data_IF_581441391460
#
_entry.id   IF_581441391460
#
_cell.length_a   1.000
_cell.length_b   1.000
_cell.length_c   1.000
_cell.angle_alpha   90.00
_cell.angle_beta   90.00
_cell.angle_gamma   90.00
#
_symmetry.space_group_name_H-M   'P 1'
#
loop_
_entity.id
_entity.type
_entity.pdbx_description
1 polymer ?
#
# COMPACT_ATOMS: atom_id res chain seq x y z
N UNK A 1 -37.32 11.92 18.90
CA UNK A 1 -36.78 10.16 18.83
C UNK A 1 -36.79 9.92 17.54
N UNK A 2 -35.61 10.31 17.07
CA UNK A 2 -35.21 9.46 15.56
C UNK A 2 -34.06 8.98 16.04
N UNK A 3 -34.23 7.34 15.20
CA UNK A 3 -32.95 6.58 15.80
C UNK A 3 -31.95 6.57 14.27
N UNK A 4 -30.98 6.88 14.81
CA UNK A 4 -29.23 6.76 14.42
C UNK A 4 -28.93 5.34 13.99
N UNK A 5 -29.13 4.69 12.60
CA UNK A 5 -28.39 3.47 12.60
C UNK A 5 -27.11 3.19 12.85
N UNK A 6 -26.73 2.77 13.50
CA UNK A 6 -25.04 2.64 13.44
C UNK A 6 -24.65 1.45 12.63
N UNK A 7 -23.93 2.48 11.05
CA UNK A 7 -23.60 1.95 9.83
C UNK A 7 -22.00 1.13 10.70
N UNK A 8 -21.93 0.17 10.93
CA UNK A 8 -20.77 -0.51 11.39
C UNK A 8 -19.97 -1.06 10.19
N UNK A 9 -18.91 0.01 9.92
CA UNK A 9 -17.58 -0.08 9.00
C UNK A 9 -16.85 -1.26 9.19
N UNK A 10 -17.14 -2.37 8.59
CA UNK A 10 -16.11 -3.41 8.67
C UNK A 10 -15.24 -3.48 8.65
N UNK A 11 -13.49 -2.73 9.64
CA UNK A 11 -12.24 -2.76 9.06
C UNK A 11 -11.92 -3.93 8.65
N UNK A 12 -11.53 -4.41 7.25
CA UNK A 12 -10.65 -5.25 7.37
C UNK A 12 -9.01 -4.52 7.32
N UNK A 13 -8.55 -5.69 8.12
CA UNK A 13 -7.46 -5.81 8.96
C UNK A 13 -6.74 -6.72 8.09
N UNK A 14 -5.69 -5.60 7.48
CA UNK A 14 -4.58 -5.96 6.81
C UNK A 14 -3.07 -5.44 7.36
N UNK A 15 -2.98 -6.50 8.21
CA UNK A 15 -1.41 -6.73 8.17
C UNK A 15 -0.17 -5.67 8.86
N UNK A 16 0.13 -5.87 10.65
CA UNK A 16 1.10 -6.46 11.23
C UNK A 16 1.54 -8.07 12.38
N UNK A 17 2.11 -9.06 11.31
CA UNK A 17 1.60 -10.22 12.23
C UNK A 17 2.93 -10.06 13.69
N UNK A 18 2.64 -9.69 14.47
CA UNK A 18 3.43 -10.18 15.44
C UNK A 18 2.31 -9.25 16.55
N UNK A 19 1.48 -9.39 17.01
CA UNK A 19 0.81 -8.92 18.44
C UNK A 19 -0.28 -9.65 19.35
N UNK A 20 -0.28 -10.99 18.86
CA UNK A 20 -1.04 -11.55 19.59
C UNK A 20 -0.90 -12.65 20.41
N UNK A 21 0.15 -13.06 20.94
CA UNK A 21 0.15 -14.16 21.96
C UNK A 21 1.16 -13.80 22.89
N UNK A 22 0.75 -12.90 24.02
CA UNK A 22 1.29 -13.61 25.70
C UNK A 22 0.62 -12.53 26.64
N UNK A 23 -0.55 -13.13 26.67
CA UNK A 23 -1.39 -13.27 27.87
C UNK A 23 -0.91 -14.15 28.75
N UNK A 24 0.28 -13.44 29.67
CA UNK A 24 1.24 -14.89 30.12
C UNK A 24 2.43 -14.34 30.92
N UNK A 25 3.59 -13.25 30.75
CA UNK A 25 4.43 -13.03 31.01
C UNK A 25 4.60 -11.31 31.49
N UNK A 26 4.04 -11.28 32.62
CA UNK A 26 4.18 -9.78 33.01
C UNK A 26 5.30 -9.65 34.10
N UNK A 27 6.54 -8.95 33.76
CA UNK A 27 6.28 -7.95 34.35
C UNK A 27 7.91 -6.76 33.50
N UNK A 28 8.52 -7.51 32.15
CA UNK A 28 9.10 -6.53 31.82
C UNK A 28 9.21 -5.86 30.43
N UNK A 29 8.22 -6.37 29.61
CA UNK A 29 8.13 -5.42 28.18
C UNK A 29 6.67 -4.59 27.64
N UNK A 30 6.59 -4.23 29.02
CA UNK A 30 5.57 -3.14 29.00
C UNK A 30 5.70 -1.81 27.86
N UNK A 31 7.15 -1.58 28.58
CA UNK A 31 7.50 0.07 27.55
C UNK A 31 7.43 -0.22 25.75
N UNK A 32 8.09 -1.42 25.61
CA UNK A 32 8.12 -1.59 24.03
C UNK A 32 6.93 -1.93 23.50
N UNK A 33 6.18 -2.86 23.92
CA UNK A 33 4.32 -2.76 23.80
C UNK A 33 3.77 -1.57 23.78
N UNK A 34 3.62 -0.66 24.36
CA UNK A 34 3.41 0.30 24.64
C UNK A 34 3.47 1.23 23.62
N UNK A 35 5.28 1.67 23.36
CA UNK A 35 6.14 1.94 21.97
C UNK A 35 5.18 1.89 20.72
N UNK A 36 5.15 0.37 20.61
CA UNK A 36 4.54 0.25 19.24
C UNK A 36 3.48 0.26 18.76
N UNK A 37 2.24 -0.11 20.24
CA UNK A 37 0.99 0.65 19.88
C UNK A 37 0.88 1.81 19.62
N UNK A 38 1.53 2.70 20.37
CA UNK A 38 1.90 4.43 19.74
C UNK A 38 1.88 4.72 18.47
N UNK A 39 3.48 3.69 18.33
CA UNK A 39 3.82 3.97 16.57
C UNK A 39 2.76 3.65 15.72
N UNK A 40 2.12 2.25 15.92
CA UNK A 40 0.85 1.77 14.89
C UNK A 40 0.17 2.91 14.85
N UNK A 41 -0.24 3.08 16.13
CA UNK A 41 -1.80 4.51 16.29
C UNK A 41 -0.97 5.69 14.90
N UNK A 42 0.08 6.12 15.48
CA UNK A 42 0.50 6.94 14.70
C UNK A 42 0.71 6.88 13.05
N UNK A 43 0.62 6.10 13.02
CA UNK A 43 1.38 5.25 11.35
C UNK A 43 -0.23 5.37 10.86
N UNK A 44 -1.36 4.91 11.30
CA UNK A 44 -2.75 4.77 10.81
C UNK A 44 -3.19 6.13 10.73
N UNK A 45 -3.15 7.08 11.51
CA UNK A 45 -3.56 8.28 11.54
C UNK A 45 -2.95 9.32 10.36
N UNK A 46 -1.81 9.37 10.13
CA UNK A 46 -1.13 9.71 9.10
C UNK A 46 -1.63 8.93 8.03
N UNK A 47 -1.96 7.91 7.39
CA UNK A 47 -1.96 7.39 6.14
C UNK A 47 -3.80 7.91 6.11
N UNK A 48 -4.59 8.38 7.06
CA UNK A 48 -5.94 8.77 7.47
C UNK A 48 -5.86 9.96 6.65
N UNK A 49 -5.08 11.04 7.08
CA UNK A 49 -4.52 12.02 7.12
C UNK A 49 -4.82 12.64 5.90
N UNK A 50 -3.59 11.62 4.98
CA UNK A 50 -3.02 11.72 3.69
C UNK A 50 -4.12 11.27 2.91
N UNK A 51 -5.09 10.25 3.16
CA UNK A 51 -6.44 9.99 2.57
C UNK A 51 -7.05 10.69 2.51
N UNK A 52 -7.23 11.91 3.74
CA UNK A 52 -8.25 12.48 3.76
C UNK A 52 -7.84 14.42 3.16
N UNK A 53 -6.82 14.40 3.04
CA UNK A 53 -6.27 15.52 2.32
C UNK A 53 -6.03 15.30 0.67
N UNK A 54 -6.10 14.16 0.20
CA UNK A 54 -6.49 13.85 -1.28
C UNK A 54 -7.57 13.74 -1.62
N UNK A 55 -8.59 13.27 -1.25
CA UNK A 55 -10.32 12.93 -0.94
C UNK A 55 -10.76 14.78 -1.03
N UNK A 56 -10.31 15.24 -0.22
CA UNK A 56 -10.55 17.15 -0.19
C UNK A 56 -9.99 17.80 -0.89
N UNK A 57 -8.78 17.70 -1.06
CA UNK A 57 -7.83 17.99 -3.01
C UNK A 57 -8.55 18.12 -4.32
N UNK A 58 -8.60 16.38 -4.49
CA UNK A 58 -9.14 15.95 -5.34
C UNK A 58 -10.80 16.61 -5.75
N UNK A 59 -12.04 16.56 -4.84
CA UNK A 59 -13.42 17.41 -4.80
C UNK A 59 -13.10 18.52 -5.01
N UNK A 60 -12.26 19.64 -4.86
CA UNK A 60 -11.49 20.82 -4.95
C UNK A 60 -11.75 21.00 -6.22
N UNK A 61 -10.78 20.05 -6.97
CA UNK A 61 -10.05 19.92 -8.37
C UNK A 61 -10.99 19.96 -9.46
N UNK A 62 -11.79 19.04 -9.12
CA UNK A 62 -13.12 18.41 -9.87
C UNK A 62 -14.38 19.92 -9.77
N UNK A 63 -14.45 19.95 -8.64
CA UNK A 63 -15.49 21.12 -8.92
C UNK A 63 -14.95 22.36 -9.00
N UNK A 64 -13.32 22.45 -9.54
CA UNK A 64 -12.61 23.70 -10.43
C UNK A 64 -11.79 24.74 -8.93
N UNK A 65 -12.40 24.86 -7.93
CA UNK A 65 -11.55 25.58 -7.16
C UNK A 65 -10.47 25.41 -6.69
N UNK A 66 -9.54 25.56 -7.85
CA UNK A 66 -8.32 25.12 -8.11
C UNK A 66 -7.09 25.70 -6.76
N UNK A 67 -7.47 26.68 -6.45
CA UNK A 67 -6.71 27.44 -4.92
C UNK A 67 -6.58 26.68 -4.34
N UNK A 68 -8.13 26.33 -3.71
CA UNK A 68 -8.13 25.48 -2.24
C UNK A 68 -7.72 24.00 -2.69
N UNK A 69 -8.04 23.49 -3.94
CA UNK A 69 -6.95 21.86 -3.89
C UNK A 69 -5.64 22.45 -4.06
N UNK A 70 -5.12 23.02 -4.71
CA UNK A 70 -3.65 23.58 -4.62
C UNK A 70 -3.09 23.45 -2.88
N UNK A 71 -3.73 24.26 -2.03
CA UNK A 71 -2.94 24.09 -0.67
C UNK A 71 -3.39 23.11 -0.10
N UNK A 72 -4.37 22.39 -0.75
CA UNK A 72 -4.63 21.05 0.11
C UNK A 72 -4.05 19.80 -0.30
N UNK A 73 -3.03 19.63 -1.45
CA UNK A 73 -2.18 19.05 -2.37
C UNK A 73 -0.71 19.41 -1.82
N UNK A 74 -0.57 20.61 -1.59
CA UNK A 74 0.74 20.89 -1.08
C UNK A 74 0.79 20.77 0.33
N UNK A 75 -0.50 20.79 1.15
CA UNK A 75 -0.05 19.96 2.56
C UNK A 75 0.09 18.51 2.58
N UNK A 76 -0.70 18.20 1.79
CA UNK A 76 -0.48 16.64 1.52
C UNK A 76 1.12 16.06 1.08
N UNK A 77 1.37 16.42 0.33
CA UNK A 77 2.66 16.14 -0.59
C UNK A 77 3.85 17.29 0.63
N UNK A 78 3.67 17.59 1.46
CA UNK A 78 4.87 17.81 2.87
C UNK A 78 4.54 16.64 3.58
N UNK A 79 3.38 16.44 3.86
CA UNK A 79 3.16 15.13 5.17
C UNK A 79 3.17 13.60 4.38
N UNK A 80 3.44 13.40 2.97
CA UNK A 80 3.44 12.35 2.70
C UNK A 80 4.68 11.88 1.80
N UNK A 81 5.46 12.15 2.99
CA UNK A 81 7.21 11.28 2.64
C UNK A 81 7.19 10.08 1.49
N UNK A 82 6.58 8.98 2.25
CA UNK A 82 6.44 7.62 1.91
C UNK A 82 5.46 7.53 0.27
N UNK A 83 4.90 8.97 -0.39
CA UNK A 83 4.43 8.43 -1.47
C UNK A 83 3.33 7.49 -1.07
N UNK A 84 2.30 7.57 -0.36
CA UNK A 84 1.31 7.13 -0.08
C UNK A 84 -0.11 7.52 -1.05
N UNK A 85 0.08 8.71 -2.00
CA UNK A 85 -0.90 9.11 -2.83
C UNK A 85 0.12 10.57 -3.21
N UNK A 86 0.97 9.74 -4.27
CA UNK A 86 1.95 10.40 -4.93
C UNK A 86 1.20 11.20 -6.23
N UNK A 87 -0.18 10.68 -6.35
CA UNK A 87 -0.94 11.19 -7.57
C UNK A 87 -0.97 12.78 -7.14
N UNK A 88 -1.14 13.27 -6.25
CA UNK A 88 -1.15 14.49 -5.51
C UNK A 88 -0.49 15.55 -6.33
N UNK A 89 0.54 15.07 -6.60
CA UNK A 89 2.02 15.82 -7.34
C UNK A 89 1.72 16.20 -9.02
N UNK A 90 0.66 15.11 -9.77
CA UNK A 90 0.48 15.40 -10.77
C UNK A 90 -0.92 16.76 -10.66
N UNK A 91 -1.91 16.22 -9.11
CA UNK A 91 -2.99 17.10 -9.34
C UNK A 91 -2.43 18.56 -9.14
N UNK A 92 -1.52 18.93 -8.20
CA UNK A 92 -1.01 20.15 -7.87
C UNK A 92 -0.16 20.77 -9.10
N UNK A 93 0.25 20.18 -10.00
CA UNK A 93 0.99 20.49 -11.09
C UNK A 93 0.10 21.23 -12.00
N UNK A 94 -1.02 20.24 -11.89
CA UNK A 94 -2.53 20.57 -12.83
C UNK A 94 -2.77 22.21 -12.23
N UNK A 95 -3.74 22.23 -10.65
CA UNK A 95 -4.36 23.49 -10.46
C UNK A 95 -2.65 24.51 -10.29
N UNK A 96 -0.96 24.05 -10.04
CA UNK A 96 -0.25 25.81 -10.74
C UNK A 96 -0.17 25.87 -11.80
N UNK A 97 -0.36 24.80 -12.85
CA UNK A 97 -0.87 25.48 -14.50
C UNK A 97 -2.16 26.39 -14.40
N UNK A 98 -2.88 26.19 -13.70
CA UNK A 98 -4.27 27.48 -13.48
C UNK A 98 -3.79 28.88 -12.68
N UNK A 99 -3.30 28.48 -11.51
CA UNK A 99 -3.27 29.70 -10.49
C UNK A 99 -1.94 30.49 -10.72
N UNK A 100 -0.68 29.78 -10.98
CA UNK A 100 0.86 30.29 -10.97
C UNK A 100 1.22 30.09 -12.49
N UNK A 101 2.31 29.02 -12.86
CA UNK A 101 3.32 28.92 -14.05
C UNK A 101 3.47 27.66 -13.96
N UNK A 102 4.05 27.77 -15.33
CA UNK A 102 4.08 26.25 -15.96
C UNK A 102 5.21 26.09 -15.57
N UNK A 103 6.65 26.98 -14.87
CA UNK A 103 7.98 26.66 -14.96
C UNK A 103 7.58 25.81 -13.10
N UNK A 104 6.88 26.51 -12.73
CA UNK A 104 6.17 25.99 -10.88
C UNK A 104 5.44 24.67 -11.25
N UNK A 105 4.75 24.47 -11.72
CA UNK A 105 3.79 22.87 -12.04
C UNK A 105 4.95 21.70 -12.47
N UNK A 106 5.96 22.28 -13.69
CA UNK A 106 7.02 20.92 -13.96
C UNK A 106 8.53 21.23 -12.71
N UNK A 107 8.54 21.93 -12.13
CA UNK A 107 9.04 21.82 -11.28
C UNK A 107 8.65 20.98 -10.25
N UNK A 108 7.37 20.18 -9.51
CA UNK A 108 6.42 19.87 -8.61
C UNK A 108 7.13 18.62 -9.32
N UNK A 109 6.85 18.20 -10.41
CA UNK A 109 6.81 16.58 -10.67
C UNK A 109 8.37 16.30 -11.09
N UNK A 110 9.34 17.46 -10.81
CA UNK A 110 10.75 17.19 -11.26
C UNK A 110 11.11 16.70 -9.81
N UNK A 111 10.55 17.25 -8.95
CA UNK A 111 10.77 17.29 -7.45
C UNK A 111 10.21 15.96 -6.78
N UNK A 112 9.13 15.55 -7.15
CA UNK A 112 8.48 14.39 -7.01
C UNK A 112 9.09 13.05 -7.63
N UNK A 113 9.73 13.25 -8.80
CA UNK A 113 10.43 12.46 -9.57
C UNK A 113 11.89 11.90 -8.87
N UNK A 114 12.55 13.75 -8.50
CA UNK A 114 13.49 13.11 -7.79
C UNK A 114 13.76 12.62 -6.15
N UNK A 115 12.83 12.98 -5.88
CA UNK A 115 12.39 12.54 -4.19
C UNK A 115 12.16 11.16 -3.96
N UNK A 116 11.54 10.79 -4.80
CA UNK A 116 10.93 9.42 -5.40
C UNK A 116 11.74 8.20 -5.95
N UNK A 117 12.82 8.39 -6.91
CA UNK A 117 13.91 7.95 -7.42
C UNK A 117 14.93 7.46 -6.14
N UNK A 118 15.35 8.19 -5.23
CA UNK A 118 16.06 8.11 -3.97
C UNK A 118 15.36 7.14 -2.91
N UNK A 119 14.37 7.10 -2.85
CA UNK A 119 13.00 6.07 -1.55
C UNK A 119 13.32 4.66 -2.50
N UNK A 120 12.85 4.59 -4.12
CA UNK A 120 12.61 3.51 -4.50
C UNK A 120 13.98 2.92 -4.79
N UNK A 121 14.88 3.27 -5.06
CA UNK A 121 16.30 3.07 -5.17
C UNK A 121 16.47 2.04 -4.22
N UNK A 122 15.69 2.04 -2.55
CA UNK A 122 16.51 1.45 -1.27
C UNK A 122 15.24 0.82 -0.91
N UNK A 123 14.31 0.58 -1.68
CA UNK A 123 12.48 -0.10 -1.36
C UNK A 123 12.26 -1.47 -2.08
N UNK A 124 11.73 -2.03 -2.03
CA UNK A 124 11.40 -3.47 -2.16
C UNK A 124 9.91 -3.47 -2.86
N UNK A 125 9.60 -1.89 -2.68
CA UNK A 125 8.14 -1.82 -3.30
C UNK A 125 8.00 -1.72 -4.64
N UNK A 126 7.51 -2.84 -5.41
CA UNK A 126 7.38 -2.62 -6.91
C UNK A 126 5.83 -2.48 -6.81
N UNK A 127 6.05 -1.09 -7.29
CA UNK A 127 5.19 -0.86 -7.95
C UNK A 127 6.03 0.57 -8.90
N UNK A 128 6.18 0.74 -10.19
CA UNK A 128 6.97 1.39 -10.89
C UNK A 128 6.69 3.02 -10.52
N UNK A 129 6.35 3.76 -9.23
CA UNK A 129 5.68 5.30 -9.25
C UNK A 129 6.71 6.30 -10.02
N UNK A 130 8.09 5.69 -10.32
CA UNK A 130 8.77 6.70 -10.94
C UNK A 130 8.79 6.64 -12.40
N UNK A 131 8.49 5.58 -12.76
CA UNK A 131 8.03 5.37 -14.41
C UNK A 131 6.99 6.31 -14.59
N UNK A 132 5.97 5.56 -13.82
CA UNK A 132 4.89 6.80 -13.78
C UNK A 132 4.86 7.97 -13.87
N UNK A 133 5.79 8.78 -13.09
CA UNK A 133 6.19 10.05 -13.11
C UNK A 133 6.57 11.01 -13.85
N UNK A 134 7.68 9.84 -14.53
CA UNK A 134 8.47 9.83 -15.47
C UNK A 134 8.05 10.28 -17.28
N UNK A 135 6.52 9.25 -17.32
CA UNK A 135 5.43 9.18 -17.84
C UNK A 135 4.62 10.80 -17.80
N UNK A 136 4.34 11.33 -17.07
CA UNK A 136 3.51 12.25 -16.57
C UNK A 136 4.63 13.44 -16.94
N UNK A 137 5.69 13.64 -16.47
CA UNK A 137 6.53 14.75 -17.39
C UNK A 137 6.92 14.70 -18.96
N UNK A 138 6.37 13.67 -19.26
CA UNK A 138 6.78 13.65 -20.95
C UNK A 138 4.90 14.24 -21.74
N UNK A 139 4.17 13.91 -21.41
CA UNK A 139 2.62 14.28 -21.71
C UNK A 139 2.18 15.18 -21.19
N UNK A 140 2.93 16.25 -20.07
CA UNK A 140 2.53 17.51 -19.26
C UNK A 140 2.47 18.46 -20.23
N UNK A 141 1.50 19.86 -20.38
CA UNK A 141 0.48 19.51 -19.26
C UNK A 141 -0.66 19.02 -19.05
N UNK A 142 -1.03 17.82 -20.08
CA UNK A 142 -2.11 16.97 -20.04
C UNK A 142 -1.54 16.15 -18.79
N UNK A 143 -2.93 16.20 -18.52
CA UNK A 143 -2.98 15.28 -17.20
C UNK A 143 -3.17 13.70 -17.68
N UNK A 144 -2.73 12.93 -16.77
CA UNK A 144 -2.76 11.62 -17.64
C UNK A 144 -3.96 10.75 -17.19
N UNK A 145 -4.35 10.00 -18.37
CA UNK A 145 -5.45 10.14 -18.37
C UNK A 145 -6.16 8.63 -17.46
N UNK A 146 -5.06 7.88 -17.11
CA UNK A 146 -5.38 7.42 -15.45
C UNK A 146 -6.09 8.62 -14.10
N UNK A 147 -5.75 9.73 -14.26
CA UNK A 147 -6.26 10.01 -13.34
C UNK A 147 -6.87 11.18 -13.92
N UNK A 148 -8.11 11.31 -15.52
CA UNK A 148 -8.56 12.06 -15.57
C UNK A 148 -9.98 11.37 -14.87
N UNK A 149 -10.61 12.50 -14.09
CA UNK A 149 -12.46 11.80 -13.82
C UNK A 149 -13.06 11.26 -14.77
N UNK A 150 -13.40 9.67 -14.53
CA UNK A 150 -14.63 9.35 -15.40
C UNK A 150 -15.15 8.37 -14.86
N UNK A 151 -16.04 7.55 -15.70
CA UNK A 151 -17.11 6.71 -14.80
C UNK A 151 -16.24 5.18 -13.89
N UNK A 152 -15.54 5.38 -14.46
CA UNK A 152 -14.95 4.07 -13.59
C UNK A 152 -13.88 4.41 -12.76
N UNK A 153 -13.53 5.85 -12.43
CA UNK A 153 -12.44 6.71 -11.48
C UNK A 153 -13.15 6.11 -9.32
N UNK A 154 -12.35 5.24 -9.62
CA UNK A 154 -13.32 5.38 -7.80
C UNK A 154 -11.77 6.09 -7.08
N UNK A 155 -12.17 6.79 -5.96
CA UNK A 155 -10.99 7.52 -5.39
C UNK A 155 -11.30 6.52 -4.50
N UNK A 156 -10.49 5.16 -4.23
CA UNK A 156 -10.16 4.37 -3.29
C UNK A 156 -8.68 3.59 -4.05
N UNK A 157 -8.06 3.01 -2.55
CA UNK A 157 -6.84 2.23 -3.20
C UNK A 157 -7.00 1.08 -2.17
N UNK A 158 -6.68 -0.25 -3.04
CA UNK A 158 -7.87 -1.46 -2.78
C UNK A 158 -5.92 -2.50 -2.87
N UNK A 159 -5.53 -2.45 -1.51
CA UNK A 159 -4.47 -3.67 -1.10
C UNK A 159 -4.75 -5.35 -1.77
N UNK A 160 -3.62 -5.86 -2.19
CA UNK A 160 -4.19 -7.29 -2.92
C UNK A 160 -4.27 -7.86 -1.36
N UNK A 161 -5.37 -8.69 -1.70
CA UNK A 161 -6.05 -10.29 -0.47
C UNK A 161 -5.95 -11.49 -0.90
N UNK A 162 -5.75 -11.99 -0.51
CA UNK A 162 -5.52 -13.73 -0.30
C UNK A 162 -7.05 -13.84 -0.96
N UNK A 163 -7.32 -14.20 -1.74
CA UNK A 163 -8.75 -14.95 -2.27
C UNK A 163 -9.03 -16.00 -1.05
N UNK A 164 -10.30 -15.69 -0.56
CA UNK A 164 -10.75 -16.79 0.26
C UNK A 164 -10.36 -16.84 1.82
N UNK A 165 -9.60 -15.64 1.76
CA UNK A 165 -8.97 -15.37 2.68
C UNK A 165 -7.66 -16.21 3.73
N UNK A 166 -6.72 -15.84 4.36
CA UNK A 166 -5.83 -16.71 4.87
C UNK A 166 -6.06 -18.03 5.43
N UNK A 167 -7.21 -18.28 5.75
CA UNK A 167 -7.31 -19.84 5.68
C UNK A 167 -7.32 -20.54 4.14
N UNK A 168 -7.74 -19.97 3.16
CA UNK A 168 -7.15 -20.42 2.11
C UNK A 168 -5.56 -20.73 1.51
N UNK A 169 -4.86 -19.76 1.88
CA UNK A 169 -3.90 -19.94 1.95
C UNK A 169 -2.75 -21.20 2.55
N UNK A 170 -3.46 -21.34 4.27
CA UNK A 170 -3.02 -22.40 5.20
C UNK A 170 -3.48 -23.68 4.86
N UNK A 171 -4.43 -24.01 4.03
CA UNK A 171 -5.12 -25.12 3.46
C UNK A 171 -3.89 -25.71 2.62
N UNK A 172 -2.91 -24.89 1.91
CA UNK A 172 -2.09 -25.17 0.86
C UNK A 172 -0.71 -25.12 1.33
N UNK A 173 -0.44 -25.25 2.66
CA UNK A 173 0.68 -25.05 3.74
C UNK A 173 0.68 -26.52 3.64
N UNK A 174 1.88 -26.73 3.50
CA UNK A 174 2.07 -28.70 3.51
C UNK A 174 3.27 -28.94 4.45
N UNK A 175 3.13 -28.53 6.10
CA UNK A 175 4.30 -29.11 6.91
C UNK A 175 5.12 -29.80 6.48
N UNK A 176 6.22 -29.93 5.69
CA UNK A 176 7.29 -31.42 5.89
C UNK A 176 7.42 -32.40 7.47
N UNK A 177 7.02 -33.68 7.22
CA UNK A 177 7.21 -34.50 8.33
C UNK A 177 8.44 -34.90 8.31
N UNK A 178 9.68 -34.34 8.03
CA UNK A 178 11.12 -34.48 8.55
C UNK A 178 11.04 -33.11 9.54
N UNK A 179 10.45 -32.17 8.83
CA UNK A 179 10.73 -30.83 9.78
C UNK A 179 9.80 -30.64 11.25
N UNK A 180 8.38 -31.44 11.19
CA UNK A 180 7.17 -32.06 12.24
C UNK A 180 8.61 -33.16 13.23
N UNK A 181 9.13 -33.94 12.41
CA UNK A 181 9.61 -34.74 13.63
C UNK A 181 10.95 -34.09 14.16
N UNK A 182 11.76 -33.28 13.85
CA UNK A 182 12.87 -32.33 14.19
C UNK A 182 12.09 -30.88 14.90
N UNK A 183 10.98 -31.01 15.14
CA UNK A 183 10.35 -29.59 15.89
C UNK A 183 10.92 -28.95 15.41
N UNK A 184 10.90 -28.33 14.22
CA UNK A 184 11.13 -27.15 12.84
C UNK A 184 10.34 -26.26 13.03
N UNK A 185 10.10 -24.95 13.42
CA UNK A 185 8.88 -24.08 13.81
C UNK A 185 9.49 -22.90 13.32
N UNK A 186 8.48 -21.85 12.75
CA UNK A 186 8.68 -20.04 12.54
C UNK A 186 8.31 -19.95 11.66
N UNK A 187 8.54 -18.63 11.30
CA UNK A 187 8.12 -17.44 9.97
C UNK A 187 8.85 -17.61 8.82
N UNK A 188 8.58 -18.27 8.13
CA UNK A 188 9.07 -17.83 6.24
C UNK A 188 8.17 -16.92 5.86
N UNK A 189 9.37 -16.00 5.44
CA UNK A 189 8.64 -14.82 4.76
C UNK A 189 8.66 -14.72 3.05
N UNK A 190 7.28 -14.94 2.37
CA UNK A 190 7.80 -15.23 1.27
C UNK A 190 7.30 -13.81 0.30
N UNK A 191 8.55 -13.70 -0.64
CA UNK A 191 7.68 -12.07 -1.22
C UNK A 191 6.68 -12.62 -2.38
N UNK A 192 6.09 -12.16 -2.88
CA UNK A 192 5.28 -12.82 -4.43
C UNK A 192 4.98 -11.29 -5.05
N UNK A 193 5.19 -11.65 -6.22
CA UNK A 193 4.51 -10.80 -7.31
C UNK A 193 3.27 -11.22 -8.07
N UNK A 194 2.24 -10.37 -7.98
CA UNK A 194 0.77 -10.62 -8.32
C UNK A 194 0.77 -9.78 -9.69
N UNK A 195 0.28 -10.58 -10.72
CA UNK A 195 -0.44 -9.51 -11.89
C UNK A 195 -1.67 -9.41 -12.00
N UNK A 196 -1.95 -8.31 -12.36
CA UNK A 196 -3.50 -7.46 -12.98
C UNK A 196 -4.97 -8.87 -12.76
N UNK A 197 -4.65 -10.08 -13.03
CA UNK A 197 -5.12 -11.32 -13.21
C UNK A 197 -5.13 -11.63 -11.45
N UNK A 198 -4.60 -11.17 -10.58
CA UNK A 198 -4.67 -12.00 -9.12
C UNK A 198 -3.99 -13.33 -8.93
N UNK A 199 -2.76 -13.81 -9.96
CA UNK A 199 -2.15 -14.45 -9.96
C UNK A 199 -0.30 -14.37 -9.82
N UNK A 200 -0.12 -15.34 -8.88
CA UNK A 200 1.34 -15.13 -8.68
C UNK A 200 2.14 -15.02 -9.86
N UNK A 201 3.12 -14.16 -9.89
CA UNK A 201 4.07 -14.85 -11.37
C UNK A 201 5.23 -15.23 -11.01
N UNK A 202 5.75 -14.78 -10.03
CA UNK A 202 6.80 -15.29 -8.91
C UNK A 202 6.74 -14.96 -7.30
N UNK A 203 7.42 -15.80 -6.69
CA UNK A 203 7.86 -15.79 -5.39
C UNK A 203 9.35 -16.19 -4.92
N UNK A 204 9.65 -14.88 -3.70
CA UNK A 204 11.05 -15.84 -3.88
C UNK A 204 11.01 -15.90 -2.21
N UNK A 205 11.79 -15.93 -1.28
CA UNK A 205 12.12 -16.39 0.18
C UNK A 205 12.57 -14.97 0.21
N UNK A 206 12.27 -14.13 1.16
CA UNK A 206 13.00 -13.03 1.78
C UNK A 206 13.58 -13.52 3.07
N UNK A 207 13.13 -13.96 3.94
CA UNK A 207 13.19 -14.48 5.27
C UNK A 207 12.90 -16.14 5.33
N UNK A 208 14.27 -16.76 5.71
CA UNK A 208 14.08 -18.00 5.55
C UNK A 208 13.80 -18.56 7.05
N UNK A 209 13.88 -20.14 7.58
CA UNK A 209 14.02 -20.31 8.85
C UNK A 209 14.60 -21.88 8.82
N UNK A 210 14.23 -22.45 8.19
CA UNK A 210 15.36 -23.72 7.68
C UNK A 210 15.18 -23.87 5.94
N UNK A 211 15.78 -24.83 5.63
CA UNK A 211 16.17 -25.09 4.19
C UNK A 211 14.63 -26.05 4.27
N UNK A 212 14.21 -26.69 5.02
CA UNK A 212 12.92 -28.30 4.35
C UNK A 212 11.53 -27.13 4.61
N UNK A 213 11.45 -25.95 5.62
CA UNK A 213 10.16 -25.15 5.15
C UNK A 213 10.04 -24.40 4.26
N UNK A 214 11.41 -23.48 3.30
CA UNK A 214 11.49 -22.84 2.41
C UNK A 214 10.64 -23.21 1.21
N UNK A 215 10.87 -23.99 0.85
CA UNK A 215 10.07 -24.92 -0.48
C UNK A 215 8.39 -24.56 -0.27
N UNK A 216 7.96 -25.20 1.24
CA UNK A 216 6.86 -25.56 1.29
C UNK A 216 6.17 -24.04 1.44
N UNK A 217 6.60 -22.96 2.00
CA UNK A 217 6.12 -21.78 1.72
C UNK A 217 6.48 -21.55 0.53
N UNK A 218 7.07 -21.45 -0.40
CA UNK A 218 6.78 -21.08 -1.79
C UNK A 218 5.72 -21.70 -2.31
N UNK A 219 5.89 -23.13 -2.24
CA UNK A 219 4.77 -24.02 -3.10
C UNK A 219 2.94 -23.18 -2.64
N UNK A 220 3.20 -22.68 -1.44
CA UNK A 220 1.67 -22.29 -0.84
C UNK A 220 1.25 -21.29 -1.51
N UNK A 221 2.15 -20.47 -1.44
CA UNK A 221 2.35 -18.94 -1.81
C UNK A 221 1.71 -18.70 -3.53
N UNK A 222 2.61 -19.87 -4.21
CA UNK A 222 2.53 -20.07 -5.71
C UNK A 222 1.37 -20.12 -5.88
N UNK A 223 0.81 -21.59 -5.44
CA UNK A 223 -0.92 -22.23 -6.01
C UNK A 223 -1.94 -21.21 -5.08
N UNK A 224 -1.53 -19.76 -4.44
CA UNK A 224 -2.63 -19.01 -3.98
C UNK A 224 -2.80 -17.78 -5.09
N UNK A 225 -4.28 -17.57 -4.73
CA UNK A 225 -5.01 -16.90 -6.03
C UNK A 225 -5.52 -14.89 -4.84
N UNK A 226 -4.73 -14.18 -5.47
CA UNK A 226 -5.08 -12.97 -4.73
C UNK A 226 -6.10 -12.16 -5.76
N UNK A 227 -6.47 -11.59 -4.95
CA UNK A 227 -7.52 -10.14 -5.14
C UNK A 227 -6.30 -8.98 -5.24
N UNK A 228 -6.37 -8.67 -6.80
CA UNK A 228 -5.62 -8.11 -7.25
C UNK A 228 -5.50 -6.56 -6.72
N UNK A 229 -4.49 -5.76 -6.42
CA UNK A 229 -4.25 -4.68 -6.15
C UNK A 229 -4.89 -3.97 -7.13
N UNK A 230 -6.24 -2.67 -6.56
CA UNK A 230 -6.28 -1.78 -7.40
C UNK A 230 -6.23 -0.51 -6.99
N UNK A 231 -5.90 0.15 -7.69
CA UNK A 231 -5.22 2.10 -7.47
C UNK A 231 -6.04 3.01 -8.09
N UNK A 232 -7.08 3.99 -8.03
CA UNK A 232 -8.12 4.34 -8.43
C UNK A 232 -9.20 3.88 -9.52
N UNK A 233 -9.39 2.40 -9.09
CA UNK A 233 -10.15 1.65 -10.37
C UNK A 233 -8.49 1.19 -11.70
N UNK A 234 -8.29 1.72 -11.38
CA UNK A 234 -7.36 0.55 -12.27
C UNK A 234 -6.32 -0.42 -11.56
N UNK A 235 -6.25 -1.27 -11.97
CA UNK A 235 -5.70 -2.73 -11.66
C UNK A 235 -4.35 -2.78 -12.18
N UNK A 236 -3.73 -3.20 -10.98
CA UNK A 236 -1.94 -2.59 -11.40
C UNK A 236 -1.29 -3.94 -10.56
N UNK A 237 -0.19 -5.04 -11.46
CA UNK A 237 0.86 -5.71 -10.65
C UNK A 237 1.17 -5.00 -9.44
N UNK A 238 1.32 -6.29 -8.49
CA UNK A 238 1.98 -5.64 -6.94
C UNK A 238 3.17 -6.65 -6.54
N UNK A 239 3.55 -6.44 -5.53
CA UNK A 239 4.58 -7.23 -4.52
C UNK A 239 3.61 -6.98 -3.76
N UNK A 240 3.46 -8.34 -2.90
CA UNK A 240 3.12 -8.72 -1.58
C UNK A 240 4.39 -9.20 -0.74
N UNK A 241 4.40 -9.22 0.37
CA UNK A 241 5.00 -9.78 1.55
C UNK A 241 3.85 -10.70 2.29
N UNK A 242 4.14 -11.83 2.28
CA UNK A 242 3.29 -13.32 3.28
C UNK A 242 4.66 -14.07 3.94
N UNK A 243 4.26 -13.62 5.28
CA UNK A 243 4.74 -14.69 6.11
C UNK A 243 3.81 -15.94 6.26
N UNK A 244 4.30 -16.81 6.71
CA UNK A 244 4.09 -18.40 6.63
C UNK A 244 4.44 -18.53 7.75
N UNK A 245 3.52 -19.28 8.87
CA UNK A 245 4.02 -19.61 10.04
C UNK A 245 3.57 -20.98 9.93
N UNK A 246 4.18 -22.06 10.39
CA UNK A 246 4.72 -23.18 10.60
C UNK A 246 4.50 -23.82 11.99
#
# INVERSE_FOLDING_TARGET
MAQWQKFKFKVNAVWFPSLLLLVGILSTNSCAITKMIKEGRAAIAHEQACDTLFHSGYYAFRDGDFQVAQTLFDSLVAIDTAGLQYEAHAYLAQCLLKTSSETEAKAVLTHALTHFTVIDSNATRFWERTNELKHWQVIFPKLAPELTPGPNFVLKIQPPEVSGGMEALYKKVEYPEMAREMQISGTVTVVARINSLGRVESATVKIGVHPDLDPAALAAVEATTFVPYSRYGRILPCKVTVPIVF
#
